data_IF_403078481777
#
_entry.id   IF_403078481777
#
_cell.length_a   1.000
_cell.length_b   1.000
_cell.length_c   1.000
_cell.angle_alpha   90.00
_cell.angle_beta   90.00
_cell.angle_gamma   90.00
#
_symmetry.space_group_name_H-M   'P 1'
#
loop_
_entity.id
_entity.type
_entity.pdbx_description
1 polymer ?
#
# COMPACT_ATOMS: atom_id res chain seq x y z
N UNK A 1 -13.18 -11.65 8.87
CA UNK A 1 -14.01 -10.12 9.23
C UNK A 1 -13.57 -9.09 8.12
N UNK A 2 -14.06 -9.10 7.47
CA UNK A 2 -14.16 -7.94 6.47
C UNK A 2 -14.74 -6.12 7.02
N UNK A 3 -13.21 -5.11 6.65
CA UNK A 3 -13.78 -4.04 7.63
C UNK A 3 -13.03 -2.94 7.10
N UNK A 4 -12.75 -3.19 5.67
CA UNK A 4 -12.10 -1.90 4.14
C UNK A 4 -12.52 -2.45 3.24
N UNK A 5 -12.70 -1.05 2.22
CA UNK A 5 -12.76 -1.62 0.62
C UNK A 5 -11.49 -0.16 0.49
N UNK A 6 -10.42 -0.74 -0.67
CA UNK A 6 -9.37 -0.48 -0.93
C UNK A 6 -9.53 -0.55 -2.17
N UNK A 7 -8.90 0.58 -3.01
CA UNK A 7 -8.29 0.65 -4.13
C UNK A 7 -7.15 1.00 -4.22
N UNK A 8 -6.27 0.22 -5.02
CA UNK A 8 -4.74 0.03 -5.08
C UNK A 8 -4.28 0.34 -6.53
N UNK A 9 -5.00 1.16 -7.05
CA UNK A 9 -5.32 1.91 -8.80
C UNK A 9 -5.36 0.97 -10.13
N UNK A 10 -5.03 -0.90 -9.20
CA UNK A 10 -5.58 -1.97 -10.41
C UNK A 10 -6.95 -2.15 -10.19
N UNK A 11 -7.01 -2.47 -8.74
CA UNK A 11 -8.21 -3.97 -8.50
C UNK A 11 -8.87 -3.14 -7.11
N UNK A 12 -9.70 -3.18 -6.88
CA UNK A 12 -10.69 -3.22 -5.66
C UNK A 12 -10.66 -4.72 -4.67
N UNK A 13 -9.99 -4.27 -3.59
CA UNK A 13 -9.92 -5.09 -2.20
C UNK A 13 -11.00 -5.00 -1.15
N UNK A 14 -10.66 -6.05 -0.50
CA UNK A 14 -11.63 -6.02 1.11
C UNK A 14 -10.66 -6.05 1.76
N UNK A 15 -10.53 -5.93 2.73
CA UNK A 15 -9.39 -5.61 3.85
C UNK A 15 -9.90 -6.12 4.93
N UNK A 16 -9.66 -7.54 5.92
CA UNK A 16 -10.23 -8.41 6.14
C UNK A 16 -9.26 -9.63 7.56
N UNK A 17 -9.82 -9.52 8.30
CA UNK A 17 -9.24 -10.71 9.23
C UNK A 17 -9.80 -11.81 8.54
N UNK A 18 -8.24 -12.34 7.87
CA UNK A 18 -8.28 -14.20 7.94
C UNK A 18 -8.05 -14.53 9.10
N UNK A 19 -9.40 -15.45 9.42
CA UNK A 19 -9.29 -16.51 10.39
C UNK A 19 -8.55 -17.53 10.12
N UNK A 20 -8.51 -18.02 8.54
CA UNK A 20 -7.85 -19.13 8.25
C UNK A 20 -5.66 -19.12 8.78
N UNK A 21 -5.55 -17.80 8.70
CA UNK A 21 -3.76 -17.97 8.57
C UNK A 21 -3.87 -16.94 9.84
N UNK A 22 -4.66 -16.28 10.56
CA UNK A 22 -5.01 -15.83 11.58
C UNK A 22 -4.14 -13.81 11.85
N UNK A 23 -4.70 -13.46 10.65
CA UNK A 23 -4.54 -12.43 10.19
C UNK A 23 -4.95 -11.07 9.06
N UNK A 24 -4.46 -10.15 9.59
CA UNK A 24 -5.53 -9.09 8.24
C UNK A 24 -4.79 -9.05 7.11
N UNK A 25 -5.25 -9.34 5.98
CA UNK A 25 -5.00 -9.74 4.23
C UNK A 25 -6.27 -9.10 4.07
N UNK A 26 -5.94 -8.83 2.26
CA UNK A 26 -6.46 -8.20 1.40
C UNK A 26 -6.93 -8.55 0.51
N UNK A 27 -8.15 -9.06 -0.06
CA UNK A 27 -8.83 -9.81 -0.51
C UNK A 27 -9.18 -9.39 -2.34
N UNK A 28 -8.99 -9.58 -2.99
CA UNK A 28 -9.63 -9.24 -4.51
C UNK A 28 -11.21 -9.66 -4.45
N UNK A 29 -11.68 -8.20 -4.77
CA UNK A 29 -12.92 -8.29 -4.29
C UNK A 29 -13.61 -9.12 -5.80
N UNK A 30 -12.79 -9.23 -6.76
CA UNK A 30 -13.86 -9.42 -8.22
C UNK A 30 -13.48 -11.18 -7.95
N UNK A 31 -12.56 -11.44 -6.57
CA UNK A 31 -12.76 -13.21 -7.10
C UNK A 31 -13.00 -13.97 -5.42
N UNK A 32 -14.32 -13.02 -4.78
CA UNK A 32 -15.08 -13.40 -3.83
C UNK A 32 -16.57 -14.02 -4.34
N UNK A 33 -17.12 -15.25 -4.94
CA UNK A 33 -18.00 -15.43 -5.21
C UNK A 33 -19.51 -16.18 -4.10
N UNK A 34 -19.24 -15.56 -3.49
CA UNK A 34 -20.36 -16.06 -2.35
C UNK A 34 -19.46 -14.70 -1.03
N UNK A 35 -20.72 -14.00 -0.48
CA UNK A 35 -21.01 -13.45 0.88
C UNK A 35 -22.06 -13.77 2.09
N UNK A 36 -21.76 -14.09 3.02
CA UNK A 36 -23.33 -14.25 4.10
C UNK A 36 -22.92 -13.02 4.81
N UNK A 37 -24.29 -12.69 5.41
CA UNK A 37 -24.20 -11.29 6.00
C UNK A 37 -23.93 -12.22 7.91
N UNK A 38 -23.19 -11.46 8.56
CA UNK A 38 -22.69 -12.07 10.02
C UNK A 38 -23.41 -11.27 11.01
N UNK A 39 -23.90 -11.05 12.05
CA UNK A 39 -24.50 -10.35 13.32
C UNK A 39 -23.38 -9.73 13.65
N UNK A 40 -22.03 -10.91 13.72
CA UNK A 40 -20.28 -10.36 14.24
C UNK A 40 -20.59 -10.63 15.75
N UNK A 41 -21.60 -11.60 16.40
CA UNK A 41 -21.59 -11.89 17.74
C UNK A 41 -20.61 -13.04 17.97
N UNK A 42 -19.97 -13.95 16.91
CA UNK A 42 -18.97 -14.43 17.22
C UNK A 42 -17.23 -13.54 16.96
N UNK A 43 -17.46 -12.42 16.70
CA UNK A 43 -16.38 -11.52 16.27
C UNK A 43 -15.72 -11.38 17.52
N UNK A 44 -14.50 -12.14 17.63
CA UNK A 44 -13.38 -11.44 19.10
C UNK A 44 -12.61 -10.57 18.72
N UNK A 45 -12.08 -9.41 19.91
CA UNK A 45 -11.30 -9.07 19.76
C UNK A 45 -10.18 -8.45 18.65
N UNK A 46 -9.14 -9.60 18.60
CA UNK A 46 -7.89 -9.39 17.99
C UNK A 46 -8.55 -9.46 16.57
N UNK A 47 -10.01 -10.05 16.04
CA UNK A 47 -10.67 -9.47 14.40
C UNK A 47 -11.16 -8.59 14.00
N UNK A 48 -11.08 -7.57 15.42
CA UNK A 48 -11.66 -6.39 14.73
C UNK A 48 -11.14 -5.21 14.43
N UNK A 49 -11.58 -3.88 13.70
CA UNK A 49 -10.70 -2.92 13.08
C UNK A 49 -9.81 -2.22 13.65
N UNK A 50 -9.90 -2.48 14.88
CA UNK A 50 -8.81 -1.80 15.82
C UNK A 50 -7.85 -2.42 16.27
N UNK A 51 -8.20 -3.83 16.48
CA UNK A 51 -6.52 -4.82 15.84
C UNK A 51 -5.48 -4.82 15.06
N UNK A 52 -6.31 -4.37 13.94
CA UNK A 52 -5.23 -3.95 12.76
C UNK A 52 -4.31 -2.97 12.56
N UNK A 53 -3.76 -3.09 13.15
CA UNK A 53 -2.29 -1.92 13.60
C UNK A 53 -1.56 -1.80 12.16
N UNK A 54 -1.62 -2.57 11.20
CA UNK A 54 -1.09 -2.01 10.09
C UNK A 54 -2.24 -1.18 9.45
N UNK A 55 -3.51 -1.16 9.19
CA UNK A 55 -4.52 -0.23 8.95
C UNK A 55 -4.38 0.62 9.35
N UNK A 56 -4.66 0.87 11.21
CA UNK A 56 -4.51 2.08 12.05
C UNK A 56 -3.50 2.88 12.31
N UNK A 57 -2.34 2.59 12.02
CA UNK A 57 -1.14 3.55 11.59
C UNK A 57 -0.89 3.68 9.85
N UNK A 58 -0.59 5.02 10.10
CA UNK A 58 -0.24 6.25 9.18
C UNK A 58 1.31 6.29 9.12
N UNK A 59 1.87 6.22 7.89
CA UNK A 59 3.28 6.22 7.83
C UNK A 59 3.40 7.29 6.22
N UNK A 60 4.56 7.67 6.40
CA UNK A 60 4.92 8.65 5.35
C UNK A 60 5.92 8.37 4.62
N UNK A 61 6.00 7.69 3.32
CA UNK A 61 6.77 7.62 2.33
C UNK A 61 7.65 8.61 1.76
N UNK A 62 8.95 8.96 2.32
CA UNK A 62 9.82 10.09 1.58
C UNK A 62 10.02 9.52 0.19
N UNK A 63 9.54 9.78 -0.41
CA UNK A 63 10.25 9.11 -2.02
C UNK A 63 10.92 10.07 -2.49
N UNK A 64 12.16 10.02 -3.42
CA UNK A 64 13.20 10.59 -3.82
C UNK A 64 13.55 10.28 -5.82
N UNK A 65 14.05 11.12 -6.65
CA UNK A 65 14.02 10.86 -7.26
C UNK A 65 15.11 9.41 -7.53
N UNK A 66 15.32 8.56 -8.02
CA UNK A 66 15.83 7.47 -8.34
C UNK A 66 17.65 7.95 -8.62
N UNK A 67 18.43 7.33 -8.09
CA UNK A 67 20.04 8.09 -7.32
C UNK A 67 20.40 7.85 -8.92
N UNK A 68 20.48 6.64 -9.62
CA UNK A 68 20.95 6.64 -10.46
C UNK A 68 20.56 7.67 -12.05
N UNK A 69 19.61 7.95 -12.00
CA UNK A 69 18.71 9.22 -13.07
C UNK A 69 20.08 10.12 -13.40
N UNK A 70 20.23 10.36 -14.81
CA UNK A 70 21.17 11.55 -15.13
C UNK A 70 20.04 12.76 -15.18
N UNK A 71 18.70 12.96 -15.30
CA UNK A 71 17.93 14.46 -15.58
C UNK A 71 17.07 13.85 -14.02
N UNK A 72 17.62 14.07 -12.79
CA UNK A 72 17.28 14.10 -11.70
C UNK A 72 15.75 15.27 -11.72
N UNK A 73 16.00 16.46 -11.80
CA UNK A 73 15.00 17.63 -11.83
C UNK A 73 13.88 17.61 -12.45
N UNK A 74 13.73 16.83 -13.84
CA UNK A 74 13.07 16.25 -14.58
C UNK A 74 11.73 15.92 -14.13
N UNK A 75 12.33 14.46 -13.37
CA UNK A 75 11.56 13.66 -12.60
C UNK A 75 11.04 14.56 -11.15
N UNK A 76 11.71 15.57 -10.33
CA UNK A 76 11.10 16.43 -9.35
C UNK A 76 10.34 17.31 -9.70
N UNK A 77 9.91 17.98 -10.96
CA UNK A 77 9.17 18.84 -11.94
C UNK A 77 8.29 17.72 -11.88
N UNK A 78 8.23 16.53 -12.45
CA UNK A 78 6.83 15.65 -12.94
C UNK A 78 6.15 15.65 -11.49
N UNK A 79 6.93 15.29 -10.50
CA UNK A 79 6.04 14.39 -9.41
C UNK A 79 5.73 16.13 -8.15
N UNK A 80 6.24 17.09 -8.86
CA UNK A 80 5.87 18.05 -8.17
C UNK A 80 6.74 18.23 -6.48
N UNK A 81 7.51 17.73 -6.88
CA UNK A 81 8.69 17.18 -5.51
C UNK A 81 9.28 18.45 -4.71
N UNK A 82 9.19 18.63 -3.48
CA UNK A 82 9.52 19.81 -2.46
C UNK A 82 11.11 19.31 -1.92
N UNK A 83 12.18 19.99 -1.87
CA UNK A 83 13.30 19.97 -1.52
C UNK A 83 13.76 18.72 -1.95
N UNK A 84 13.64 18.02 -3.07
CA UNK A 84 14.03 16.87 -3.60
C UNK A 84 13.40 15.35 -3.31
N UNK A 85 12.05 15.61 -2.59
CA UNK A 85 11.17 14.66 -2.13
C UNK A 85 9.42 14.93 -2.31
N UNK A 86 8.97 13.77 -2.60
CA UNK A 86 8.02 13.67 -2.82
C UNK A 86 6.91 12.68 -1.29
N UNK A 87 7.04 13.40 -0.48
CA UNK A 87 6.19 13.02 0.96
C UNK A 87 4.65 12.29 0.89
N UNK A 88 4.75 11.24 0.53
CA UNK A 88 3.38 10.42 0.06
C UNK A 88 2.81 9.79 1.34
N UNK A 89 1.79 10.15 2.17
CA UNK A 89 0.75 9.67 3.62
C UNK A 89 0.24 8.36 3.43
N UNK A 90 0.09 7.13 3.50
CA UNK A 90 -0.96 6.37 3.36
C UNK A 90 -0.93 5.27 4.67
N UNK A 91 -2.10 4.59 4.99
CA UNK A 91 -1.69 3.39 6.07
C UNK A 91 -1.23 2.05 5.69
N UNK A 92 -0.17 1.81 6.52
CA UNK A 92 1.39 0.86 6.82
C UNK A 92 0.47 -0.44 5.99
N UNK A 93 -0.58 -1.07 5.76
CA UNK A 93 -1.09 -1.35 5.41
C UNK A 93 -0.75 -1.73 3.50
N UNK A 94 -1.03 0.07 2.89
CA UNK A 94 -1.28 0.15 1.92
C UNK A 94 0.31 0.26 1.08
N UNK A 95 1.30 0.91 1.92
CA UNK A 95 2.03 1.20 1.92
C UNK A 95 3.09 -0.03 0.52
N UNK A 96 3.19 -0.90 0.38
CA UNK A 96 3.48 -1.92 -0.41
C UNK A 96 2.60 -1.66 -1.85
N UNK A 97 1.33 -1.20 -2.49
CA UNK A 97 0.73 -1.08 -3.16
C UNK A 97 0.96 0.57 -3.45
N UNK A 98 1.52 1.65 -2.71
CA UNK A 98 1.78 2.56 -3.11
C UNK A 98 2.83 2.94 -3.60
N UNK A 99 3.90 2.20 -3.20
CA UNK A 99 5.39 2.41 -3.70
C UNK A 99 5.43 1.43 -4.99
N UNK A 100 4.22 0.20 -5.26
CA UNK A 100 4.21 -0.18 -6.69
C UNK A 100 3.58 0.79 -7.74
N UNK A 101 2.58 1.38 -7.00
CA UNK A 101 1.81 2.66 -8.13
C UNK A 101 2.77 3.44 -8.57
N UNK A 102 4.02 3.99 -7.85
CA UNK A 102 4.57 4.91 -7.60
C UNK A 102 5.79 4.28 -8.57
N UNK A 103 6.04 3.20 -8.89
CA UNK A 103 7.59 2.69 -9.49
C UNK A 103 8.58 3.37 -8.79
N UNK A 104 8.56 2.83 -7.91
CA UNK A 104 9.58 3.00 -6.31
C UNK A 104 10.61 1.69 -6.73
N UNK A 105 11.87 2.08 -6.89
CA UNK A 105 12.95 0.76 -6.72
C UNK A 105 13.06 0.73 -4.97
N UNK A 106 12.66 -0.52 -4.69
CA UNK A 106 12.57 -1.22 -3.30
C UNK A 106 13.86 -1.82 -2.84
N UNK A 107 15.37 -1.78 -3.91
CA UNK A 107 16.44 -2.79 -3.44
C UNK A 107 17.00 -1.94 -3.06
N UNK A 108 18.02 -2.08 -2.36
CA UNK A 108 19.00 -2.22 -1.37
C UNK A 108 19.87 -1.18 -2.20
N UNK A 109 20.19 -1.55 -2.55
CA UNK A 109 21.32 -0.46 -4.00
C UNK A 109 20.79 0.41 -5.19
N UNK A 110 19.27 0.30 -5.13
CA UNK A 110 19.07 1.28 -6.03
C UNK A 110 19.08 0.54 -7.45
N UNK A 111 19.44 -1.09 -7.83
CA UNK A 111 19.84 -1.54 -8.78
C UNK A 111 18.87 -1.76 -9.95
N UNK A 112 18.01 -1.47 -9.77
CA UNK A 112 16.33 -1.53 -10.61
C UNK A 112 16.73 -0.45 -11.94
N UNK A 113 16.16 -0.88 -13.23
CA UNK A 113 16.40 0.09 -14.43
C UNK A 113 15.64 1.75 -13.77
N UNK A 114 16.69 2.58 -13.72
CA UNK A 114 16.04 4.48 -13.44
C UNK A 114 15.34 4.06 -14.32
N UNK A 115 14.58 4.13 -16.07
CA UNK A 115 14.20 4.38 -17.02
C UNK A 115 12.72 3.54 -16.36
N UNK A 116 12.31 3.05 -15.91
CA UNK A 116 11.59 2.05 -15.47
C UNK A 116 10.84 2.09 -13.81
N UNK A 117 12.01 2.28 -12.95
CA UNK A 117 11.93 2.53 -11.62
C UNK A 117 11.98 4.46 -11.57
N UNK A 118 11.64 5.41 -11.90
CA UNK A 118 11.88 6.55 -11.63
C UNK A 118 11.84 6.88 -10.05
N UNK A 119 12.09 6.32 -8.88
CA UNK A 119 11.66 6.96 -7.86
C UNK A 119 12.52 5.44 -6.86
N UNK A 120 13.04 6.05 -5.75
CA UNK A 120 13.52 5.22 -4.79
C UNK A 120 13.27 5.82 -3.52
#
# INVERSE_FOLDING_TARGET
MPHALVDNGQRWHVRAYDRANARFSDFVITRISKAVVSDGSDTVDHERPEADEQWNRMVELNLIPHPKLKHKGAVEADYGMRSGALVVKCRAALAGYALRRWGVDCSTHHHLDPVEFQLA
#
